data_IF_376433632396
#
_entry.id   IF_376433632396
#
_cell.length_a   1.000
_cell.length_b   1.000
_cell.length_c   1.000
_cell.angle_alpha   90.00
_cell.angle_beta   90.00
_cell.angle_gamma   90.00
#
_symmetry.space_group_name_H-M   'P 1'
#
loop_
_entity.id
_entity.type
_entity.pdbx_description
1 polymer ?
#
# COMPACT_ATOMS: atom_id res chain seq x y z
N UNK A 1 21.25 -4.03 4.66
CA UNK A 1 20.20 -2.86 4.58
C UNK A 1 20.18 -1.51 5.46
N UNK A 2 19.45 -0.32 4.24
CA UNK A 2 19.24 0.90 5.09
C UNK A 2 17.49 0.45 5.14
N UNK A 3 16.85 0.46 6.05
CA UNK A 3 15.73 -0.05 6.57
C UNK A 3 14.92 1.81 5.41
N UNK A 4 13.81 1.09 4.80
CA UNK A 4 13.07 1.88 4.28
C UNK A 4 11.74 1.36 3.73
N UNK A 5 10.92 2.03 2.98
CA UNK A 5 9.47 1.31 2.33
C UNK A 5 9.62 1.26 0.86
N UNK A 6 9.18 -0.12 0.69
CA UNK A 6 9.01 0.09 -0.93
C UNK A 6 7.47 0.16 -1.60
N UNK A 7 7.31 0.95 -2.66
CA UNK A 7 6.03 0.45 -3.21
C UNK A 7 5.91 -0.37 -4.32
N UNK A 8 5.16 -0.68 -4.43
CA UNK A 8 5.31 -2.58 -5.38
C UNK A 8 3.69 -1.99 -5.91
N UNK A 9 4.06 -1.86 -7.25
CA UNK A 9 3.12 -1.42 -8.34
C UNK A 9 2.74 -2.62 -9.16
N UNK A 10 1.28 -3.51 -9.14
CA UNK A 10 0.90 -4.71 -9.78
C UNK A 10 0.24 -4.84 -10.57
N UNK A 11 0.13 -5.54 -11.57
CA UNK A 11 -1.13 -5.62 -12.77
C UNK A 11 -1.37 -7.23 -12.92
N UNK A 12 -2.77 -6.92 -12.88
CA UNK A 12 -2.79 -8.54 -13.51
C UNK A 12 -3.41 -8.47 -14.79
N UNK A 13 -3.09 -10.05 -15.50
CA UNK A 13 -2.72 -9.87 -16.47
C UNK A 13 -4.14 -10.35 -17.38
N UNK A 14 -4.43 -9.64 -18.43
CA UNK A 14 -5.70 -9.88 -19.25
C UNK A 14 -6.52 -10.67 -19.16
N UNK A 15 -8.41 -10.76 -19.00
CA UNK A 15 -8.82 -11.68 -18.66
C UNK A 15 -8.79 -12.25 -16.84
N UNK A 16 -8.03 -11.99 -16.36
CA UNK A 16 -8.48 -11.85 -14.59
C UNK A 16 -9.72 -11.39 -14.04
N UNK A 17 -10.26 -12.00 -13.47
CA UNK A 17 -11.35 -11.54 -12.44
C UNK A 17 -11.12 -10.73 -11.79
N UNK A 18 -12.08 -9.67 -10.93
CA UNK A 18 -11.93 -8.91 -10.01
C UNK A 18 -11.70 -9.11 -8.56
N UNK A 19 -12.15 -10.35 -8.43
CA UNK A 19 -12.46 -11.17 -7.44
C UNK A 19 -11.05 -12.32 -7.68
N UNK A 20 -10.34 -12.60 -8.65
CA UNK A 20 -9.50 -13.64 -8.00
C UNK A 20 -8.16 -12.11 -7.92
N UNK A 21 -8.11 -11.34 -9.17
CA UNK A 21 -7.08 -10.43 -8.23
C UNK A 21 -7.28 -9.86 -7.37
N UNK A 22 -8.21 -9.29 -6.46
CA UNK A 22 -8.19 -8.63 -5.18
C UNK A 22 -7.80 -10.12 -4.05
N UNK A 23 -8.37 -11.64 -4.49
CA UNK A 23 -7.83 -12.75 -3.67
C UNK A 23 -5.98 -12.80 -3.56
N UNK A 24 -5.35 -13.25 -4.94
CA UNK A 24 -4.06 -12.83 -5.18
C UNK A 24 -3.56 -11.84 -4.58
N UNK A 25 -3.89 -10.63 -4.58
CA UNK A 25 -2.97 -9.17 -4.30
C UNK A 25 -3.45 -9.06 -2.68
N UNK A 26 -4.15 -9.35 -1.77
CA UNK A 26 -4.44 -9.97 -0.57
C UNK A 26 -3.79 -10.74 0.21
N UNK A 27 -3.48 -11.93 -0.78
CA UNK A 27 -2.29 -12.89 -0.04
C UNK A 27 -0.50 -12.22 -0.38
N UNK A 28 -0.41 -11.75 -1.49
CA UNK A 28 0.21 -10.98 -1.27
C UNK A 28 0.17 -10.26 0.32
N UNK A 29 -0.12 -9.51 0.13
CA UNK A 29 -0.29 -7.98 1.06
C UNK A 29 -0.06 -9.16 2.62
N UNK A 30 -0.71 -10.66 2.54
CA UNK A 30 -0.76 -11.41 3.93
C UNK A 30 0.55 -11.82 4.49
N UNK A 31 1.36 -11.81 2.99
CA UNK A 31 2.71 -12.80 3.55
C UNK A 31 3.83 -11.76 4.49
N UNK A 32 3.82 -11.60 5.58
CA UNK A 32 4.48 -11.37 6.61
C UNK A 32 6.04 -11.24 6.40
N UNK A 33 6.61 -12.49 5.49
CA UNK A 33 7.62 -12.63 5.35
C UNK A 33 8.37 -11.32 4.22
N UNK A 34 7.33 -10.78 4.00
CA UNK A 34 7.92 -9.68 2.75
C UNK A 34 7.98 -8.23 3.36
N UNK A 35 7.94 -8.55 4.75
CA UNK A 35 8.33 -6.75 5.21
C UNK A 35 6.76 -6.05 6.38
N UNK A 36 6.29 -5.39 6.75
CA UNK A 36 4.98 -4.74 7.37
C UNK A 36 4.25 -3.87 6.15
N UNK A 37 3.72 -4.68 5.70
CA UNK A 37 2.61 -3.96 4.84
C UNK A 37 2.21 -2.62 5.79
N UNK A 38 1.87 -1.67 5.33
CA UNK A 38 1.45 -0.07 5.33
C UNK A 38 0.70 0.26 4.94
N UNK A 39 0.42 0.19 4.12
CA UNK A 39 -0.68 0.34 3.16
C UNK A 39 -0.91 -0.12 2.07
N UNK A 40 -2.20 -0.42 1.53
CA UNK A 40 -2.67 -1.10 0.00
C UNK A 40 -3.83 -0.62 -0.07
N UNK A 41 -3.92 -0.99 -1.55
CA UNK A 41 -5.35 -0.60 -2.41
C UNK A 41 -5.43 -1.47 -3.45
N UNK A 42 -6.08 -1.38 -4.06
CA UNK A 42 -6.84 -2.05 -5.10
C UNK A 42 -7.18 -0.79 -6.72
N UNK A 43 -6.84 -1.43 -7.69
CA UNK A 43 -6.75 -0.64 -8.76
C UNK A 43 -8.43 -0.51 -8.89
N UNK A 44 -8.98 0.41 -9.92
CA UNK A 44 -10.54 0.30 -10.45
C UNK A 44 -10.01 0.52 -12.13
N UNK A 45 -11.00 -0.47 -12.72
CA UNK A 45 -10.64 -0.44 -14.37
C UNK A 45 -9.81 -1.80 -14.73
N UNK A 46 -8.73 -1.51 -14.67
CA UNK A 46 -7.46 -2.32 -14.53
C UNK A 46 -7.02 -2.91 -13.69
N UNK A 47 -7.65 -4.30 -13.28
CA UNK A 47 -7.26 -5.40 -12.44
C UNK A 47 -5.96 -5.39 -11.96
N UNK A 48 -5.62 -5.01 -10.82
CA UNK A 48 -4.25 -5.06 -10.26
C UNK A 48 -4.54 -4.14 -8.71
N UNK A 49 -2.67 -3.49 -8.33
CA UNK A 49 -2.87 -2.75 -7.28
C UNK A 49 -1.81 -2.27 -6.65
N UNK A 50 -1.65 -1.93 -5.33
CA UNK A 50 -0.92 -1.47 -4.99
C UNK A 50 -0.35 -1.62 -3.33
N UNK A 51 0.91 -1.91 -2.77
CA UNK A 51 1.54 -2.11 -1.59
C UNK A 51 2.32 -1.52 -1.37
N UNK A 52 2.51 -0.46 -0.06
CA UNK A 52 3.76 -0.48 0.66
C UNK A 52 4.16 -0.98 1.25
N UNK A 53 5.34 -2.03 1.54
CA UNK A 53 6.07 -2.58 2.73
C UNK A 53 7.16 -1.74 3.53
N UNK A 54 7.26 -1.43 4.76
CA UNK A 54 8.34 -1.14 5.83
C UNK A 54 8.97 -2.35 5.69
N UNK A 55 10.27 -2.64 5.08
CA UNK A 55 11.11 -3.52 5.03
C UNK A 55 12.44 -3.43 5.73
N UNK A 56 12.41 -3.89 6.35
CA UNK A 56 13.63 -4.29 7.67
C UNK A 56 15.27 -4.83 7.75
N UNK A 57 15.04 -6.48 7.06
CA UNK A 57 16.03 -6.92 6.79
C UNK A 57 16.42 -7.36 5.35
N UNK A 58 17.73 -7.42 4.81
CA UNK A 58 18.19 -8.26 3.70
C UNK A 58 16.86 -9.50 3.64
N UNK A 59 16.77 -10.51 3.77
CA UNK A 59 15.54 -11.59 3.80
C UNK A 59 14.64 -11.02 2.82
N UNK A 60 14.08 -10.30 4.39
CA UNK A 60 12.36 -9.39 3.51
C UNK A 60 12.80 -8.85 2.53
N UNK A 61 13.81 -8.19 1.93
CA UNK A 61 14.17 -7.38 0.75
C UNK A 61 14.16 -8.18 -0.62
N UNK A 62 15.18 -9.46 -0.28
CA UNK A 62 15.00 -10.25 -1.51
C UNK A 62 13.89 -10.79 -1.60
N UNK A 63 13.13 -11.00 -0.91
CA UNK A 63 11.78 -11.61 -1.67
C UNK A 63 10.83 -10.30 -1.93
N UNK A 64 11.15 -9.19 -2.51
CA UNK A 64 10.52 -8.30 -3.12
C UNK A 64 10.76 -8.78 -5.07
N UNK A 65 11.86 -9.68 -5.09
CA UNK A 65 11.87 -9.92 -6.56
C UNK A 65 10.92 -11.23 -6.44
N UNK A 66 10.53 -11.85 -5.34
CA UNK A 66 9.76 -13.14 -5.59
C UNK A 66 7.99 -12.87 -6.01
N UNK A 67 7.61 -12.87 -7.17
CA UNK A 67 6.22 -12.63 -7.43
C UNK A 67 5.03 -13.06 -6.52
N UNK A 68 5.48 -14.26 -5.83
CA UNK A 68 4.69 -15.26 -5.15
C UNK A 68 3.37 -15.20 -5.60
N UNK A 69 2.09 -15.17 -4.73
CA UNK A 69 0.82 -15.34 -5.32
C UNK A 69 0.78 -14.57 -6.79
N UNK A 70 1.18 -13.34 -6.83
CA UNK A 70 1.23 -12.51 -8.33
C UNK A 70 1.96 -13.03 -9.36
N UNK A 71 2.36 -14.30 -9.11
CA UNK A 71 3.17 -14.89 -10.32
C UNK A 71 2.19 -14.75 -11.92
N UNK A 72 3.17 -14.04 -13.25
CA UNK A 72 2.80 -13.76 -14.09
C UNK A 72 1.95 -12.44 -14.40
N UNK A 73 2.05 -11.68 -12.96
CA UNK A 73 1.67 -10.36 -13.05
C UNK A 73 3.10 -9.54 -13.83
N UNK A 74 2.22 -8.43 -14.25
CA UNK A 74 3.39 -6.86 -14.59
C UNK A 74 3.44 -6.35 -12.96
N UNK A 75 4.88 -6.51 -12.29
CA UNK A 75 5.00 -6.51 -11.00
C UNK A 75 6.13 -5.39 -11.04
N UNK A 76 6.16 -3.93 -10.94
CA UNK A 76 7.59 -3.28 -10.60
C UNK A 76 7.63 -2.78 -8.78
N UNK A 77 8.60 -2.41 -8.10
CA UNK A 77 9.10 -2.45 -7.34
C UNK A 77 10.46 -1.08 -7.42
N UNK A 78 9.48 -0.13 -5.80
CA UNK A 78 10.11 1.60 -6.02
C UNK A 78 10.72 1.77 -4.83
N UNK A 79 11.86 1.58 -4.00
CA UNK A 79 11.96 2.24 -2.95
C UNK A 79 11.78 3.59 -2.26
N UNK A 80 11.45 3.88 -1.26
CA UNK A 80 10.83 5.35 -1.56
C UNK A 80 12.30 6.10 -0.89
N UNK A 81 12.28 7.21 -1.12
CA UNK A 81 13.38 8.07 -0.56
C UNK A 81 12.84 8.49 1.22
N UNK A 82 11.97 8.95 1.62
CA UNK A 82 11.83 9.95 2.59
C UNK A 82 10.88 8.63 3.43
N UNK A 83 10.52 7.70 2.88
CA UNK A 83 9.68 6.79 4.19
C UNK A 83 11.30 5.57 4.44
N UNK A 84 11.55 5.96 5.32
CA UNK A 84 12.71 4.87 6.06
C UNK A 84 12.04 4.42 7.20
N UNK A 85 10.73 4.22 7.48
CA UNK A 85 9.72 2.82 8.12
C UNK A 85 8.16 3.67 8.05
N UNK A 86 7.81 2.41 8.18
CA UNK A 86 6.35 2.96 8.28
C UNK A 86 5.93 3.85 9.39
N UNK A 87 6.22 4.19 10.50
CA UNK A 87 5.68 5.73 11.34
C UNK A 87 6.65 7.20 10.07
N UNK A 88 7.66 6.64 9.42
CA UNK A 88 8.13 7.82 8.06
C UNK A 88 7.13 7.68 6.89
N UNK A 89 6.33 6.78 6.67
CA UNK A 89 5.50 6.76 5.76
C UNK A 89 3.91 7.48 5.91
N UNK A 90 3.29 7.01 7.44
CA UNK A 90 2.77 7.95 7.73
C UNK A 90 3.24 9.63 7.91
N UNK A 91 3.83 9.65 8.23
CA UNK A 91 4.36 11.48 8.55
C UNK A 91 4.72 12.23 7.41
N UNK A 92 5.11 11.06 5.72
CA UNK A 92 5.17 12.05 4.82
C UNK A 92 3.77 12.21 4.28
N UNK A 93 2.44 11.44 4.44
CA UNK A 93 1.19 11.45 4.01
C UNK A 93 0.86 13.30 4.71
N UNK A 94 1.34 13.20 6.49
CA UNK A 94 0.72 14.38 6.50
C UNK A 94 1.04 15.58 5.97
N UNK A 95 2.83 15.73 6.52
CA UNK A 95 3.91 16.49 5.67
C UNK A 95 3.51 16.86 4.38
N UNK A 96 2.94 16.08 3.60
CA UNK A 96 2.58 16.11 2.23
C UNK A 96 1.51 17.47 1.71
N UNK A 97 0.59 16.87 2.93
CA UNK A 97 -0.54 17.68 2.79
C UNK A 97 -0.39 18.85 3.33
N UNK A 98 -0.16 19.40 4.53
CA UNK A 98 0.26 20.40 5.74
C UNK A 98 1.66 21.10 4.31
N UNK A 99 2.77 21.05 3.94
CA UNK A 99 3.47 21.67 3.14
C UNK A 99 2.85 22.05 1.95
N UNK A 100 2.14 21.61 0.94
CA UNK A 100 1.96 21.51 -0.34
C UNK A 100 0.29 22.06 -0.13
N UNK A 101 -0.40 21.65 0.70
CA UNK A 101 -2.11 22.33 0.39
C UNK A 101 -2.55 23.17 1.80
N UNK A 102 -1.98 23.38 2.92
CA UNK A 102 -2.06 24.26 3.64
C UNK A 102 -3.33 23.50 4.54
N UNK A 103 -3.07 22.22 4.51
CA UNK A 103 -4.34 21.48 5.09
C UNK A 103 -3.93 20.38 6.08
N UNK A 104 -4.37 19.72 6.98
CA UNK A 104 -3.96 19.16 8.17
C UNK A 104 -4.88 17.75 7.95
N UNK A 105 -4.53 16.22 8.29
CA UNK A 105 -5.66 15.23 8.26
C UNK A 105 -6.76 15.47 9.15
N UNK A 106 -6.22 16.09 10.84
CA UNK A 106 -7.79 16.30 11.24
C UNK A 106 -8.32 17.49 10.85
N UNK A 107 -8.24 18.34 10.75
CA UNK A 107 -8.84 19.00 9.60
C UNK A 107 -9.90 18.54 8.43
N UNK A 108 -9.17 17.56 7.40
CA UNK A 108 -10.00 17.15 6.51
C UNK A 108 -10.73 16.10 6.93
N UNK A 109 -10.76 15.53 8.35
CA UNK A 109 -11.29 14.47 9.07
C UNK A 109 -12.66 14.63 9.71
N UNK A 110 -12.18 16.78 10.32
CA UNK A 110 -13.43 16.72 10.98
C UNK A 110 -14.33 17.86 9.27
N UNK A 111 -14.07 17.76 8.78
CA UNK A 111 -14.76 18.20 7.45
C UNK A 111 -15.26 17.43 6.87
N UNK A 112 -14.78 15.29 6.81
CA UNK A 112 -15.25 14.68 6.00
C UNK A 112 -17.18 14.59 5.72
N UNK A 113 -17.53 14.46 5.30
CA UNK A 113 -19.54 14.23 4.85
C UNK A 113 -19.51 12.62 5.84
N UNK A 114 -20.66 12.51 6.40
CA UNK A 114 -21.27 11.19 6.95
C UNK A 114 -21.30 10.30 5.29
N UNK A 115 -20.95 9.40 5.32
CA UNK A 115 -21.07 8.92 4.05
C UNK A 115 -20.67 6.68 4.38
N UNK A 116 -21.98 6.51 3.76
CA UNK A 116 -21.79 4.74 4.71
C UNK A 116 -20.62 3.94 3.95
N UNK A 117 -20.25 4.31 2.39
CA UNK A 117 -18.57 3.84 2.34
C UNK A 117 -17.47 4.44 2.63
N UNK A 118 -17.42 5.17 3.44
CA UNK A 118 -16.57 5.52 4.38
C UNK A 118 -16.36 4.82 5.42
N UNK A 119 -15.59 3.35 5.61
CA UNK A 119 -15.21 2.30 6.14
C UNK A 119 -14.58 2.81 7.00
N UNK A 120 -13.78 3.55 6.98
CA UNK A 120 -12.93 4.06 8.18
C UNK A 120 -13.77 5.04 9.01
N UNK A 121 -14.71 5.48 8.70
CA UNK A 121 -15.61 6.13 10.01
C UNK A 121 -16.49 5.13 10.69
N UNK A 122 -16.34 3.80 10.48
CA UNK A 122 -17.40 2.91 10.89
C UNK A 122 -16.49 2.10 12.38
N UNK A 123 -15.93 2.80 12.95
CA UNK A 123 -15.14 2.35 14.16
C UNK A 123 -15.10 4.11 15.20
N UNK A 124 -15.53 3.83 16.11
CA UNK A 124 -15.81 2.85 17.68
C UNK A 124 -16.52 2.12 18.07
N UNK A 125 -17.21 1.42 18.00
CA UNK A 125 -17.90 1.03 19.19
C UNK A 125 -17.29 -0.60 19.85
#
# INVERSE_FOLDING_TARGET
MNARCFLIYALAPGGTTARDANDRLNDYVADRRRGLAVWHDHFVGVHGGTVVLDVRSDEEQALLDDPGPLIGWQVSVHPLTFSLSAVGFAAQTSFTLERYRGVSLDELTAAEPADPRFWWQRRTA
#
